data_IF_986057073857
#
_entry.id   IF_986057073857
#
_cell.length_a   1.000
_cell.length_b   1.000
_cell.length_c   1.000
_cell.angle_alpha   90.00
_cell.angle_beta   90.00
_cell.angle_gamma   90.00
#
_symmetry.space_group_name_H-M   'P 1'
#
loop_
_entity.id
_entity.type
_entity.pdbx_description
1 polymer ?
#
# COMPACT_ATOMS: atom_id res chain seq x y z
N UNK A 1 -28.30 11.85 -14.15
CA UNK A 1 -27.88 11.14 -12.93
C UNK A 1 -26.83 9.97 -12.66
N UNK A 2 -26.83 9.11 -13.79
CA UNK A 2 -25.97 8.22 -13.84
C UNK A 2 -24.59 8.57 -13.82
N UNK A 3 -24.20 9.67 -14.70
CA UNK A 3 -22.66 9.93 -15.13
C UNK A 3 -21.76 10.64 -13.33
N UNK A 4 -23.09 10.79 -12.62
CA UNK A 4 -22.43 11.33 -11.35
C UNK A 4 -22.18 10.18 -10.60
N UNK A 5 -22.97 8.99 -11.06
CA UNK A 5 -22.52 7.95 -9.91
C UNK A 5 -21.33 7.11 -9.86
N UNK A 6 -21.65 7.52 -11.64
CA UNK A 6 -20.07 6.84 -12.25
C UNK A 6 -18.79 7.69 -11.49
N UNK A 7 -19.27 8.57 -11.21
CA UNK A 7 -17.75 9.78 -11.09
C UNK A 7 -17.74 9.17 -9.28
N UNK A 8 -18.67 9.55 -8.62
CA UNK A 8 -18.95 8.99 -7.40
C UNK A 8 -17.94 8.04 -7.41
N UNK A 9 -18.54 6.72 -7.63
CA UNK A 9 -17.81 5.44 -7.40
C UNK A 9 -15.99 5.40 -7.82
N UNK A 10 -15.99 5.93 -8.56
CA UNK A 10 -14.59 6.25 -8.85
C UNK A 10 -14.18 6.90 -7.64
N UNK A 11 -14.18 8.26 -7.58
CA UNK A 11 -14.10 9.05 -6.36
C UNK A 11 -13.96 8.36 -5.06
N UNK A 12 -14.73 7.88 -4.76
CA UNK A 12 -14.74 7.11 -3.46
C UNK A 12 -13.86 5.72 -3.02
N UNK A 13 -13.58 5.02 -4.32
CA UNK A 13 -12.97 4.02 -4.74
C UNK A 13 -10.92 4.32 -4.57
N UNK A 14 -11.05 5.50 -5.15
CA UNK A 14 -9.42 5.74 -5.06
C UNK A 14 -9.26 6.50 -3.31
N UNK A 15 -10.59 7.36 -3.17
CA UNK A 15 -10.29 7.57 -1.73
C UNK A 15 -10.23 6.27 -0.25
N UNK A 16 -11.02 5.54 -0.78
CA UNK A 16 -10.79 3.73 0.09
C UNK A 16 -9.15 3.47 -0.12
N UNK A 17 -8.87 3.58 -1.15
CA UNK A 17 -7.45 3.04 -1.40
C UNK A 17 -6.34 3.59 -0.65
N UNK A 18 -6.56 5.49 -0.82
CA UNK A 18 -5.72 6.38 -0.24
C UNK A 18 -5.83 6.29 1.23
N UNK A 19 -6.97 6.34 1.93
CA UNK A 19 -7.50 5.84 3.52
C UNK A 19 -6.78 4.14 4.00
N UNK A 20 -6.46 3.27 2.82
CA UNK A 20 -6.13 1.83 3.61
C UNK A 20 -4.69 2.25 3.44
N UNK A 21 -3.67 3.01 2.47
CA UNK A 21 -2.41 3.48 2.29
C UNK A 21 -1.89 4.14 3.98
N UNK A 22 -2.95 4.85 4.25
CA UNK A 22 -2.41 5.55 5.26
C UNK A 22 -2.89 4.99 7.05
N UNK A 23 -3.42 4.22 6.78
CA UNK A 23 -3.79 3.30 7.25
C UNK A 23 -2.88 2.23 7.56
N UNK A 24 -1.98 1.10 6.96
CA UNK A 24 -0.90 0.77 6.43
C UNK A 24 0.19 1.43 7.32
N UNK A 25 0.16 2.78 6.80
CA UNK A 25 1.47 3.73 7.29
C UNK A 25 1.59 3.51 8.98
N UNK A 26 0.27 3.63 9.55
CA UNK A 26 -0.24 3.85 10.68
C UNK A 26 0.32 2.12 11.90
N UNK A 27 -0.01 1.74 10.93
CA UNK A 27 0.51 0.37 11.29
C UNK A 27 1.84 -0.07 11.27
N UNK A 28 2.23 0.62 10.31
CA UNK A 28 4.31 0.09 10.21
C UNK A 28 4.92 1.40 10.56
N UNK A 29 4.50 2.00 11.46
CA UNK A 29 5.20 2.77 12.32
C UNK A 29 6.82 2.60 13.24
N UNK A 30 7.82 2.71 13.25
CA UNK A 30 9.03 2.48 13.86
C UNK A 30 9.01 2.11 15.55
N UNK A 31 7.74 2.97 16.11
CA UNK A 31 7.32 2.69 17.75
C UNK A 31 6.77 1.54 17.98
N UNK A 32 5.91 0.90 16.86
CA UNK A 32 5.37 -0.64 17.27
C UNK A 32 6.51 -1.88 17.34
N UNK A 33 7.21 -1.57 16.68
CA UNK A 33 8.81 -2.56 16.57
C UNK A 33 9.64 -2.26 18.16
N UNK A 34 9.55 -2.58 19.40
CA UNK A 34 10.55 -2.18 20.22
C UNK A 34 11.55 -2.76 19.79
N UNK A 35 12.43 -2.45 19.51
CA UNK A 35 14.42 -2.75 19.02
C UNK A 35 14.60 -3.96 20.10
N UNK A 36 14.62 -3.51 21.43
CA UNK A 36 14.95 -4.63 22.53
C UNK A 36 14.11 -5.58 22.88
N UNK A 37 13.20 -6.16 21.89
CA UNK A 37 12.49 -7.33 21.85
C UNK A 37 12.90 -8.63 20.87
N UNK A 38 13.86 -7.79 19.81
CA UNK A 38 14.29 -8.57 18.29
C UNK A 38 15.85 -8.81 19.23
N UNK A 39 16.62 -8.86 20.10
CA UNK A 39 17.38 -8.59 20.40
C UNK A 39 18.11 -10.27 20.93
N UNK A 40 17.60 -11.26 21.17
CA UNK A 40 17.29 -12.57 21.58
C UNK A 40 17.18 -13.31 20.53
N UNK A 41 16.85 -13.30 19.39
CA UNK A 41 16.00 -13.86 18.60
C UNK A 41 17.53 -14.17 17.82
N UNK A 42 17.57 -15.60 16.81
CA UNK A 42 18.83 -15.48 16.23
C UNK A 42 19.28 -14.97 15.17
N UNK A 43 20.29 -14.25 14.77
CA UNK A 43 20.46 -13.41 13.70
C UNK A 43 20.40 -13.65 12.14
N UNK A 44 19.83 -15.23 11.96
CA UNK A 44 19.00 -15.30 10.67
C UNK A 44 17.88 -14.94 10.61
N UNK A 45 16.92 -14.91 11.68
CA UNK A 45 15.40 -14.65 11.63
C UNK A 45 15.57 -13.29 11.50
N UNK A 46 16.12 -12.55 12.38
CA UNK A 46 16.41 -10.82 12.95
C UNK A 46 17.08 -10.64 11.36
N UNK A 47 17.76 -10.88 10.58
CA UNK A 47 17.81 -10.17 9.24
C UNK A 47 16.74 -10.39 8.26
N UNK A 48 15.75 -11.91 8.33
CA UNK A 48 14.73 -12.29 7.62
C UNK A 48 13.50 -10.88 8.09
N UNK A 49 13.27 -10.67 9.06
CA UNK A 49 12.39 -9.94 9.44
C UNK A 49 12.69 -8.56 8.95
N UNK A 50 14.07 -8.04 9.19
CA UNK A 50 14.08 -6.43 8.72
C UNK A 50 13.64 -7.03 7.29
N UNK A 51 14.50 -7.41 6.80
CA UNK A 51 14.68 -7.76 4.75
C UNK A 51 12.69 -7.98 4.54
N UNK A 52 12.31 -8.07 5.18
CA UNK A 52 10.73 -8.39 4.86
C UNK A 52 10.17 -7.08 5.11
N UNK A 53 10.11 -6.50 6.48
CA UNK A 53 9.92 -5.23 6.76
C UNK A 53 10.19 -4.11 5.80
N UNK A 54 11.49 -3.99 5.55
CA UNK A 54 11.78 -2.70 4.48
C UNK A 54 11.09 -3.32 2.89
N UNK A 55 10.68 -4.37 2.74
CA UNK A 55 10.25 -4.54 1.16
C UNK A 55 8.88 -4.36 1.58
N UNK A 56 8.27 -4.11 2.82
CA UNK A 56 6.69 -4.07 2.66
C UNK A 56 6.99 -2.36 2.82
N UNK A 57 7.82 -1.75 3.43
CA UNK A 57 7.75 -0.23 2.89
C UNK A 57 8.22 0.71 1.84
N UNK A 58 9.11 -0.39 1.61
CA UNK A 58 9.48 0.21 -0.30
C UNK A 58 7.95 -0.04 -1.24
N UNK A 59 7.11 -1.28 -1.01
CA UNK A 59 6.70 -1.14 -1.67
C UNK A 59 5.48 0.08 -1.39
N UNK A 60 4.83 0.20 -0.11
CA UNK A 60 3.92 0.92 0.43
C UNK A 60 4.44 2.18 0.07
N UNK A 61 5.42 2.93 0.10
CA UNK A 61 6.08 3.94 -0.93
C UNK A 61 6.06 4.07 -2.49
N UNK A 62 6.10 3.28 -2.57
CA UNK A 62 5.80 3.42 -4.28
C UNK A 62 4.06 2.91 -4.65
N UNK A 63 3.02 2.58 -3.69
CA UNK A 63 1.75 2.24 -4.05
C UNK A 63 1.22 4.20 -3.78
N UNK A 64 1.69 4.11 -2.50
CA UNK A 64 1.54 5.43 -2.12
C UNK A 64 1.70 6.93 -2.80
N UNK A 65 2.93 7.14 -3.29
CA UNK A 65 3.54 7.57 -4.63
C UNK A 65 2.27 7.95 -5.97
N UNK A 66 2.09 6.26 -5.99
CA UNK A 66 1.11 6.67 -7.01
C UNK A 66 -0.23 6.92 -6.96
N UNK A 67 -0.88 6.75 -6.18
CA UNK A 67 -2.06 7.06 -5.33
C UNK A 67 -2.23 8.23 -5.29
N UNK A 68 -1.30 9.25 -4.31
CA UNK A 68 -1.18 10.14 -3.97
C UNK A 68 -1.28 11.33 -5.55
N UNK A 69 -0.29 10.97 -6.45
CA UNK A 69 -0.04 12.22 -7.85
C UNK A 69 -1.31 11.85 -8.29
N UNK A 70 -2.12 10.26 -8.52
CA UNK A 70 -2.96 10.21 -9.40
C UNK A 70 -4.51 11.16 -8.38
N UNK A 71 -4.76 11.31 -7.03
CA UNK A 71 -5.67 11.97 -6.44
C UNK A 71 -5.38 13.50 -6.73
N UNK A 72 -4.15 13.82 -6.63
CA UNK A 72 -3.90 15.38 -7.03
C UNK A 72 -3.66 15.78 -8.51
N UNK A 73 -4.19 15.02 -9.47
CA UNK A 73 -4.82 14.75 -10.75
C UNK A 73 -5.61 14.84 -11.21
N UNK A 74 -6.64 14.17 -10.53
CA UNK A 74 -8.33 13.96 -10.20
C UNK A 74 -8.69 15.46 -9.76
N UNK A 75 -8.01 15.65 -8.49
CA UNK A 75 -8.42 17.01 -7.47
C UNK A 75 -8.02 18.12 -8.24
N UNK A 76 -6.72 18.17 -8.96
CA UNK A 76 -6.57 19.33 -9.21
C UNK A 76 -6.95 20.36 -10.51
N UNK A 77 -6.43 18.95 -11.47
CA UNK A 77 -6.23 18.73 -12.84
C UNK A 77 -7.56 18.80 -13.52
N UNK A 78 -8.57 17.91 -12.82
CA UNK A 78 -10.00 17.22 -13.62
C UNK A 78 -10.76 18.23 -13.01
N UNK A 79 -10.96 18.18 -11.67
CA UNK A 79 -12.31 18.53 -11.08
C UNK A 79 -12.09 19.85 -10.83
N UNK A 80 -10.81 20.77 -10.31
CA UNK A 80 -11.10 22.09 -10.38
C UNK A 80 -11.45 22.86 -11.13
N UNK A 81 -10.27 22.28 -12.71
CA UNK A 81 -10.33 23.09 -13.97
C UNK A 81 -11.71 22.93 -14.05
N UNK A 82 -12.33 22.04 -14.45
CA UNK A 82 -13.22 21.79 -15.03
C UNK A 82 -14.75 22.30 -14.39
N UNK A 83 -14.68 22.81 -12.88
CA UNK A 83 -15.49 23.46 -12.64
C UNK A 83 -15.43 24.92 -12.67
N UNK A 84 -14.09 25.54 -12.54
CA UNK A 84 -14.13 27.01 -13.00
C UNK A 84 -14.58 27.19 -14.33
N UNK A 85 -14.48 26.43 -15.33
CA UNK A 85 -14.59 26.65 -16.52
C UNK A 85 -16.42 26.47 -16.25
N UNK A 86 -17.10 25.43 -16.09
CA UNK A 86 -18.37 25.27 -15.81
C UNK A 86 -19.33 26.93 -15.70
N UNK A 87 -18.44 27.20 -13.99
CA UNK A 87 -18.89 28.26 -13.21
C UNK A 87 -18.90 29.61 -14.49
N UNK A 88 -17.65 29.66 -15.03
CA UNK A 88 -17.51 31.06 -15.86
C UNK A 88 -18.60 30.42 -17.27
N UNK A 89 -18.99 29.56 -17.97
CA UNK A 89 -19.96 29.18 -18.83
C UNK A 89 -21.43 29.09 -18.21
N UNK A 90 -21.57 29.21 -16.68
CA UNK A 90 -22.75 29.18 -16.39
C UNK A 90 -23.40 30.75 -15.91
N UNK A 91 -22.35 32.03 -15.95
CA UNK A 91 -22.10 32.93 -15.62
C UNK A 91 -22.89 33.82 -16.72
N UNK A 92 -22.61 33.36 -18.10
CA UNK A 92 -22.25 33.83 -19.42
C UNK A 92 -23.41 33.35 -20.23
N UNK A 93 -24.23 32.03 -19.52
CA UNK A 93 -25.87 31.36 -20.37
C UNK A 93 -26.90 31.85 -20.40
N UNK A 94 -27.48 32.32 -21.56
CA UNK A 94 -28.56 34.02 -21.21
C UNK A 94 -29.88 33.26 -21.18
N UNK A 95 -30.03 31.47 -21.23
CA UNK A 95 -30.76 30.57 -21.19
C UNK A 95 -31.23 29.51 -20.38
N UNK A 96 -31.71 28.32 -20.43
CA UNK A 96 -31.61 27.09 -19.73
C UNK A 96 -31.55 25.90 -20.67
N UNK A 97 -30.56 26.10 -21.71
CA UNK A 97 -30.50 25.61 -22.99
C UNK A 97 -28.99 25.32 -23.10
N UNK A 98 -28.41 26.79 -22.81
CA UNK A 98 -26.83 27.40 -23.19
C UNK A 98 -26.40 26.26 -21.54
N UNK A 99 -27.67 26.69 -20.40
CA UNK A 99 -26.98 26.38 -19.05
C UNK A 99 -27.19 24.42 -18.78
N UNK A 100 -27.86 23.68 -19.46
CA UNK A 100 -27.72 22.43 -19.85
C UNK A 100 -26.73 21.76 -20.70
N UNK A 101 -26.66 22.19 -21.93
CA UNK A 101 -25.54 22.27 -22.49
C UNK A 101 -23.86 22.83 -21.79
N UNK A 102 -23.43 23.46 -20.84
CA UNK A 102 -22.52 23.79 -20.12
C UNK A 102 -22.25 22.61 -19.04
N UNK A 103 -23.56 22.15 -18.67
CA UNK A 103 -23.41 21.09 -17.73
C UNK A 103 -23.07 19.75 -17.95
N UNK A 104 -24.03 19.62 -19.28
CA UNK A 104 -23.43 18.28 -19.70
C UNK A 104 -22.18 18.13 -20.15
N UNK A 105 -21.27 19.42 -20.68
CA UNK A 105 -20.28 19.29 -20.82
C UNK A 105 -18.98 19.53 -20.11
N UNK A 106 -19.37 20.17 -18.43
CA UNK A 106 -19.04 20.09 -17.07
C UNK A 106 -18.45 18.54 -16.96
N UNK A 107 -19.69 17.85 -16.86
CA UNK A 107 -19.60 16.26 -16.79
C UNK A 107 -18.86 15.50 -17.96
N UNK A 108 -19.20 15.92 -18.90
CA UNK A 108 -18.29 14.83 -20.01
C UNK A 108 -17.14 15.12 -19.84
N UNK A 109 -16.19 16.28 -19.65
CA UNK A 109 -15.31 16.70 -18.90
C UNK A 109 -14.82 15.95 -18.12
N UNK A 110 -15.46 15.85 -16.86
CA UNK A 110 -14.96 15.14 -15.55
C UNK A 110 -14.61 13.56 -16.47
N UNK A 111 -15.59 13.23 -17.14
CA UNK A 111 -15.66 11.76 -17.49
C UNK A 111 -14.29 10.98 -18.07
N UNK A 112 -13.89 12.08 -19.50
CA UNK A 112 -13.09 11.91 -20.54
C UNK A 112 -11.83 11.94 -19.10
N UNK A 113 -11.06 13.24 -18.68
CA UNK A 113 -10.45 13.54 -18.21
C UNK A 113 -9.91 12.39 -16.62
N UNK A 114 -11.11 11.71 -16.39
CA UNK A 114 -10.87 11.22 -14.95
C UNK A 114 -10.45 9.93 -15.71
N UNK A 115 -10.03 9.65 -17.16
CA UNK A 115 -10.13 7.93 -17.37
C UNK A 115 -10.95 7.31 -17.55
N UNK A 116 -12.48 7.70 -17.16
CA UNK A 116 -13.74 6.41 -16.98
C UNK A 116 -14.53 6.92 -18.32
N UNK A 117 -13.67 7.44 -19.23
CA UNK A 117 -13.79 7.79 -20.41
C UNK A 117 -14.47 6.17 -21.47
N UNK A 118 -14.89 6.21 -22.94
CA UNK A 118 -15.39 5.07 -23.58
C UNK A 118 -13.89 4.75 -23.96
N UNK A 119 -13.25 5.81 -24.15
CA UNK A 119 -11.96 5.86 -25.05
C UNK A 119 -11.03 4.94 -24.22
N UNK A 120 -11.22 5.14 -22.64
CA UNK A 120 -9.71 4.85 -21.75
C UNK A 120 -10.40 3.66 -20.69
N UNK A 121 -10.78 2.53 -21.67
CA UNK A 121 -11.77 1.54 -20.73
C UNK A 121 -10.33 0.73 -20.34
N UNK A 122 -9.35 0.61 -21.45
CA UNK A 122 -8.16 -0.45 -20.97
C UNK A 122 -7.83 0.30 -19.82
N UNK A 123 -7.35 1.51 -19.27
CA UNK A 123 -6.91 2.53 -18.79
C UNK A 123 -7.35 2.33 -17.03
N UNK A 124 -9.09 2.26 -17.27
CA UNK A 124 -10.07 2.50 -16.35
C UNK A 124 -9.81 0.70 -15.69
N UNK A 125 -10.05 -0.24 -16.44
CA UNK A 125 -9.66 -1.33 -15.74
C UNK A 125 -8.51 -1.65 -15.60
N UNK A 126 -7.29 -1.32 -15.89
CA UNK A 126 -5.68 -1.93 -15.71
C UNK A 126 -5.80 -0.36 -14.00
N UNK A 127 -6.30 0.24 -14.07
CA UNK A 127 -6.17 1.19 -12.59
C UNK A 127 -7.20 0.60 -11.56
N UNK A 128 -8.48 -0.06 -11.86
CA UNK A 128 -8.87 -1.07 -10.85
C UNK A 128 -8.25 -1.84 -10.14
N UNK A 129 -7.83 -2.76 -11.26
CA UNK A 129 -7.38 -4.17 -10.74
C UNK A 129 -5.69 -3.54 -10.14
N UNK A 130 -5.21 -2.23 -10.07
CA UNK A 130 -4.53 -2.13 -8.96
C UNK A 130 -4.80 -1.32 -7.91
N UNK A 131 -5.45 -0.78 -8.04
CA UNK A 131 -6.39 -0.57 -6.77
C UNK A 131 -7.04 -1.72 -5.75
N UNK A 132 -7.68 -2.72 -6.20
CA UNK A 132 -7.67 -4.01 -5.73
C UNK A 132 -6.01 -4.68 -5.09
N UNK A 133 -5.36 -4.73 -6.32
CA UNK A 133 -3.79 -5.03 -5.40
C UNK A 133 -3.46 -3.97 -4.24
N UNK A 134 -3.65 -2.71 -4.01
CA UNK A 134 -3.23 -2.22 -3.15
C UNK A 134 -4.30 -2.58 -1.90
N UNK A 135 -5.24 -2.86 -2.24
CA UNK A 135 -6.23 -3.36 -0.82
C UNK A 135 -5.40 -4.27 -0.28
N UNK A 136 -5.24 -5.61 -1.53
CA UNK A 136 -5.00 -6.70 -1.17
C UNK A 136 -3.60 -6.30 -0.38
N UNK A 137 -2.40 -5.62 -0.64
CA UNK A 137 -1.14 -4.98 0.22
C UNK A 137 -1.93 -5.02 1.70
N UNK A 138 -2.62 -4.09 1.37
CA UNK A 138 -3.05 -3.83 3.04
C UNK A 138 -3.42 -4.71 3.85
N UNK A 139 -4.54 -5.70 3.24
CA UNK A 139 -4.70 -7.14 4.36
C UNK A 139 -3.50 -7.67 4.30
N UNK A 140 -2.42 -7.89 3.78
CA UNK A 140 -1.15 -8.51 3.46
C UNK A 140 -0.19 -7.51 4.83
N UNK A 141 -0.22 -6.52 4.53
CA UNK A 141 0.42 -5.34 5.66
C UNK A 141 0.14 -5.98 7.15
N UNK A 142 -1.19 -5.99 7.10
CA UNK A 142 -2.00 -6.30 8.61
C UNK A 142 -1.37 -7.47 9.49
N UNK A 143 -1.76 -8.45 8.56
CA UNK A 143 -1.32 -9.50 8.71
C UNK A 143 0.11 -9.68 9.32
N UNK A 144 0.67 -9.46 8.26
CA UNK A 144 2.22 -9.44 8.72
C UNK A 144 2.81 -8.57 10.12
N UNK A 145 1.88 -7.65 10.12
CA UNK A 145 2.31 -6.64 11.70
C UNK A 145 1.75 -7.14 12.57
N UNK A 146 0.84 -7.91 12.40
CA UNK A 146 -0.09 -8.66 13.48
C UNK A 146 0.83 -9.54 13.81
N UNK A 147 1.24 -10.37 12.86
CA UNK A 147 2.28 -11.72 13.81
C UNK A 147 3.39 -11.16 13.72
N UNK A 148 3.79 -9.75 13.87
CA UNK A 148 5.26 -9.89 14.35
C UNK A 148 4.98 -9.42 16.02
N UNK A 149 3.72 -8.44 16.24
CA UNK A 149 3.19 -8.35 17.05
C UNK A 149 3.40 -9.17 18.34
N UNK A 150 2.63 -10.67 17.98
CA UNK A 150 2.62 -11.96 18.56
C UNK A 150 3.61 -12.40 18.28
N UNK A 151 4.51 -12.19 17.53
CA UNK A 151 6.42 -13.07 17.98
C UNK A 151 6.59 -12.11 18.87
N UNK A 152 6.52 -10.97 19.42
CA UNK A 152 7.16 -10.29 20.00
C UNK A 152 6.70 -10.23 21.83
N UNK A 153 4.91 -9.98 21.63
CA UNK A 153 4.69 -10.67 23.15
C UNK A 153 5.23 -11.86 23.86
N UNK A 154 5.35 -12.93 22.55
CA UNK A 154 5.64 -14.51 22.95
C UNK A 154 6.93 -13.96 23.06
N UNK A 155 8.06 -13.18 22.71
CA UNK A 155 9.45 -13.82 23.07
C UNK A 155 9.39 -12.45 24.40
N UNK A 156 8.89 -11.64 24.71
CA UNK A 156 8.75 -11.41 25.88
C UNK A 156 8.08 -11.69 27.29
N UNK A 157 6.94 -12.54 26.97
CA UNK A 157 6.52 -14.05 28.55
C UNK A 157 7.75 -14.83 28.54
N UNK A 158 8.14 -15.23 27.47
CA UNK A 158 9.36 -16.75 28.21
C UNK A 158 10.39 -16.27 28.46
N UNK A 159 10.90 -14.41 28.38
CA UNK A 159 12.06 -13.76 29.04
C UNK A 159 11.62 -13.71 30.62
N UNK A 160 10.18 -13.15 30.71
CA UNK A 160 9.78 -12.61 32.31
C UNK A 160 10.18 -13.78 32.80
N UNK A 161 9.17 -15.20 32.50
CA UNK A 161 9.05 -16.52 32.72
C UNK A 161 10.87 -17.23 33.37
N UNK A 162 11.33 -16.62 32.24
CA UNK A 162 12.77 -17.14 33.08
C UNK A 162 13.69 -16.54 33.94
N UNK A 163 13.42 -15.11 34.51
CA UNK A 163 13.66 -14.19 35.70
C UNK A 163 12.87 -14.43 36.93
N UNK A 164 11.69 -15.08 36.39
CA UNK A 164 10.46 -15.14 37.53
C UNK A 164 11.64 -16.89 38.49
N UNK A 165 11.91 -17.53 37.68
CA UNK A 165 12.43 -18.94 38.09
C UNK A 165 14.04 -18.78 38.42
N UNK A 166 14.45 -17.88 37.98
CA UNK A 166 15.74 -17.56 38.81
C UNK A 166 16.09 -17.04 40.12
N UNK A 167 14.80 -16.84 39.95
CA UNK A 167 14.95 -15.78 41.75
C UNK A 167 14.20 -16.98 42.73
N UNK A 168 13.35 -17.70 42.28
CA UNK A 168 12.86 -18.93 43.08
C UNK A 168 14.46 -19.94 43.06
N UNK A 169 15.11 -20.29 42.01
CA UNK A 169 15.97 -20.92 41.99
C UNK A 169 17.10 -20.61 43.09
N UNK A 170 17.61 -19.25 43.53
CA UNK A 170 18.42 -18.69 44.13
C UNK A 170 17.85 -19.08 45.68
N UNK A 171 16.55 -19.41 46.03
CA UNK A 171 16.55 -19.87 47.30
C UNK A 171 16.38 -21.87 48.15
N UNK A 172 16.77 -22.12 46.93
CA UNK A 172 16.76 -23.99 47.07
C UNK A 172 18.77 -24.46 46.35
N UNK A 173 18.93 -24.23 46.98
CA UNK A 173 20.33 -25.23 47.04
C UNK A 173 19.92 -26.84 46.98
N UNK A 174 20.07 -27.34 46.17
CA UNK A 174 19.89 -28.91 46.15
C UNK A 174 20.29 -29.48 44.79
N UNK A 175 21.10 -30.17 44.53
CA UNK A 175 21.77 -31.06 43.32
C UNK A 175 20.39 -31.64 42.59
N UNK A 176 20.15 -31.35 41.50
CA UNK A 176 19.93 -32.73 40.44
C UNK A 176 19.73 -32.10 39.75
N UNK A 177 20.30 -32.59 38.09
CA UNK A 177 20.41 -32.18 36.83
C UNK A 177 19.30 -32.32 36.04
N UNK A 178 19.35 -31.55 34.97
CA UNK A 178 18.40 -31.39 33.64
C UNK A 178 16.97 -31.08 34.03
N UNK A 179 16.80 -29.59 33.69
CA UNK A 179 15.32 -29.31 32.95
C UNK A 179 15.75 -27.77 31.78
N UNK A 180 16.92 -28.34 31.55
CA UNK A 180 17.32 -27.55 30.28
C UNK A 180 16.85 -27.75 29.23
N UNK A 181 16.70 -28.87 28.67
CA UNK A 181 16.37 -29.51 27.38
C UNK A 181 15.14 -28.71 26.42
N UNK A 182 14.12 -28.70 27.78
CA UNK A 182 12.76 -28.96 27.32
C UNK A 182 12.54 -27.12 26.96
N UNK A 183 12.76 -26.42 27.36
CA UNK A 183 13.04 -24.92 27.51
C UNK A 183 13.51 -24.38 26.35
N UNK A 184 14.90 -24.75 26.43
CA UNK A 184 15.85 -24.89 24.40
C UNK A 184 14.76 -24.98 23.24
N UNK A 185 14.33 -26.60 23.43
CA UNK A 185 13.45 -26.84 22.51
C UNK A 185 11.90 -26.00 21.88
N UNK A 186 11.67 -25.56 23.35
CA UNK A 186 10.31 -24.76 22.98
C UNK A 186 10.68 -23.33 22.46
N UNK A 187 11.92 -22.89 22.81
CA UNK A 187 12.75 -21.71 21.91
C UNK A 187 13.02 -21.71 20.84
N UNK A 188 13.42 -22.63 20.27
CA UNK A 188 13.97 -23.63 18.84
C UNK A 188 12.92 -23.53 17.67
N UNK A 189 12.27 -24.10 18.57
CA UNK A 189 10.54 -24.34 18.01
C UNK A 189 9.67 -22.72 17.28
N UNK A 190 10.17 -21.79 18.31
CA UNK A 190 9.43 -20.83 18.08
C UNK A 190 10.15 -19.71 17.19
N UNK A 191 11.53 -19.94 17.06
CA UNK A 191 12.63 -19.13 16.13
C UNK A 191 12.19 -19.83 14.77
N UNK A 192 11.92 -21.41 14.71
CA UNK A 192 11.48 -22.27 13.84
C UNK A 192 10.24 -22.06 12.54
N UNK A 193 9.09 -21.50 13.76
CA UNK A 193 8.21 -21.08 12.94
C UNK A 193 7.93 -19.93 12.76
N UNK A 194 8.97 -18.70 13.81
CA UNK A 194 9.22 -17.22 13.27
C UNK A 194 9.85 -17.33 12.21
N UNK A 195 10.81 -18.14 11.61
CA UNK A 195 11.61 -18.08 10.40
C UNK A 195 10.61 -18.33 9.11
N UNK A 196 9.66 -19.34 9.21
CA UNK A 196 9.05 -20.09 8.65
C UNK A 196 7.53 -18.95 8.31
N UNK A 197 7.16 -18.35 9.28
CA UNK A 197 6.36 -16.95 9.39
C UNK A 197 6.56 -16.07 8.32
N UNK A 198 7.57 -15.71 8.39
CA UNK A 198 8.47 -14.30 7.93
C UNK A 198 8.97 -14.79 6.44
N UNK A 199 9.35 -15.82 6.28
CA UNK A 199 9.79 -16.06 5.18
C UNK A 199 8.37 -16.57 3.89
N UNK A 200 7.12 -16.94 4.56
CA UNK A 200 6.19 -17.14 3.98
C UNK A 200 5.51 -15.90 3.33
N UNK A 201 5.82 -14.79 4.60
CA UNK A 201 5.08 -13.48 4.48
C UNK A 201 6.12 -12.48 3.18
N UNK A 202 7.53 -13.17 3.30
CA UNK A 202 8.41 -12.20 2.65
C UNK A 202 8.19 -12.72 0.65
N UNK A 203 7.47 -14.20 0.42
CA UNK A 203 7.74 -14.56 -0.20
C UNK A 203 5.74 -13.86 -0.92
N UNK A 204 5.19 -14.14 -0.14
CA UNK A 204 3.91 -13.24 -0.52
C UNK A 204 3.71 -11.92 -0.99
N UNK A 205 4.52 -11.18 -0.08
CA UNK A 205 5.10 -9.42 -0.16
C UNK A 205 5.77 -9.85 -2.20
N UNK A 206 6.68 -10.49 -2.16
CA UNK A 206 7.30 -10.55 -3.11
C UNK A 206 6.60 -10.51 -4.26
N UNK A 207 5.84 -11.69 -4.28
CA UNK A 207 5.21 -11.94 -5.53
C UNK A 207 3.56 -10.24 -5.33
N UNK A 208 3.36 -9.98 -4.56
CA UNK A 208 2.70 -8.97 -4.81
C UNK A 208 3.23 -7.48 -5.35
N UNK A 209 4.51 -7.80 -4.79
CA UNK A 209 5.62 -6.23 -5.53
C UNK A 209 5.59 -6.68 -7.22
N UNK A 210 6.31 -7.67 -7.07
CA UNK A 210 6.68 -8.22 -9.07
C UNK A 210 4.69 -7.89 -10.02
N UNK A 211 3.66 -8.41 -9.21
CA UNK A 211 2.43 -7.95 -9.63
C UNK A 211 2.30 -6.58 -10.13
N UNK A 212 2.59 -6.14 -8.76
CA UNK A 212 2.28 -4.08 -8.87
C UNK A 212 3.14 -3.53 -10.11
N UNK A 213 4.71 -4.31 -9.99
CA UNK A 213 5.33 -3.17 -11.09
C UNK A 213 4.82 -3.69 -12.49
N UNK A 214 4.36 -4.82 -12.35
CA UNK A 214 3.67 -5.15 -13.89
C UNK A 214 3.34 -4.45 -14.49
N UNK A 215 2.12 -4.30 -13.62
CA UNK A 215 0.85 -3.70 -13.43
C UNK A 215 0.64 -2.23 -13.75
N UNK A 216 1.79 -1.57 -12.87
CA UNK A 216 1.95 -0.21 -13.06
C UNK A 216 2.76 0.12 -14.24
N UNK A 217 3.55 -0.44 -14.62
CA UNK A 217 4.64 -0.11 -16.39
C UNK A 217 3.44 -0.87 -17.11
N UNK A 218 2.03 -1.46 -17.08
CA UNK A 218 1.53 -1.78 -18.14
C UNK A 218 0.43 -0.60 -18.20
N UNK A 219 0.21 -0.10 -16.58
CA UNK A 219 -0.45 1.23 -17.13
C UNK A 219 -0.29 2.31 -17.40
N UNK A 220 1.09 2.77 -17.24
CA UNK A 220 2.30 3.81 -17.52
C UNK A 220 2.38 3.51 -19.55
N UNK A 221 2.43 2.84 -19.49
CA UNK A 221 2.81 2.11 -21.14
C UNK A 221 1.39 2.67 -21.93
N UNK A 222 0.17 2.78 -21.00
CA UNK A 222 -1.14 3.32 -22.09
C UNK A 222 -1.42 4.25 -22.03
N UNK A 223 -0.94 5.65 -20.78
CA UNK A 223 -1.28 6.96 -20.53
C UNK A 223 -0.27 7.67 -22.13
N UNK A 224 0.70 7.95 -22.67
CA UNK A 224 0.77 8.36 -24.02
C UNK A 224 0.37 8.48 -24.58
N UNK A 225 -0.26 7.10 -25.30
CA UNK A 225 -1.51 6.34 -26.26
C UNK A 225 -2.68 6.96 -26.29
N UNK A 226 -3.43 7.59 -25.31
CA UNK A 226 -4.54 8.73 -25.36
C UNK A 226 -4.10 9.86 -25.84
N UNK A 227 -4.80 10.07 -26.89
CA UNK A 227 -4.62 10.93 -27.71
C UNK A 227 -5.76 11.96 -27.08
N UNK A 228 -7.11 11.91 -26.38
CA UNK A 228 -8.31 12.40 -26.33
C UNK A 228 -7.84 13.35 -25.25
N UNK A 229 -7.43 12.75 -23.92
CA UNK A 229 -6.93 13.57 -23.27
C UNK A 229 -5.03 13.69 -22.56
N UNK A 230 -4.80 14.95 -22.34
CA UNK A 230 -3.56 15.79 -22.16
C UNK A 230 -3.34 14.74 -20.47
N UNK A 231 -2.72 13.57 -20.83
CA UNK A 231 -2.02 12.80 -19.78
C UNK A 231 -0.71 12.96 -19.34
N UNK A 232 0.24 14.20 -20.08
CA UNK A 232 1.34 14.49 -20.20
C UNK A 232 2.01 14.53 -18.74
N UNK A 233 1.12 15.54 -18.24
CA UNK A 233 1.52 16.03 -16.98
C UNK A 233 1.10 15.18 -15.92
N UNK A 234 0.31 13.87 -16.14
CA UNK A 234 0.12 13.04 -15.08
C UNK A 234 0.97 12.02 -15.27
N UNK A 235 1.54 11.23 -16.44
CA UNK A 235 2.92 10.53 -16.84
C UNK A 235 3.97 11.24 -15.92
N UNK A 236 3.81 12.98 -16.43
CA UNK A 236 5.64 13.44 -15.78
C UNK A 236 5.26 13.00 -14.56
N UNK A 237 4.50 13.29 -13.56
CA UNK A 237 4.53 13.26 -12.25
C UNK A 237 4.16 12.11 -11.18
N UNK A 238 4.06 10.86 -12.60
CA UNK A 238 3.89 9.35 -11.95
C UNK A 238 5.60 8.86 -12.16
N UNK A 239 6.27 9.32 -13.30
CA UNK A 239 7.46 9.11 -13.56
C UNK A 239 8.96 9.94 -13.33
N UNK A 240 8.68 10.91 -12.55
CA UNK A 240 9.09 12.16 -11.85
C UNK A 240 10.61 12.40 -11.84
N UNK A 241 11.39 10.56 -11.56
CA UNK A 241 12.15 10.54 -10.63
C UNK A 241 13.01 9.35 -12.31
N UNK A 242 12.13 9.37 -13.34
CA UNK A 242 12.14 8.34 -14.59
C UNK A 242 12.80 6.72 -14.12
N UNK A 243 12.06 6.52 -12.55
CA UNK A 243 12.66 5.47 -11.88
C UNK A 243 11.84 3.99 -12.99
N UNK A 244 11.00 4.37 -13.51
CA UNK A 244 10.00 3.66 -14.47
C UNK A 244 10.62 3.16 -15.78
N UNK A 245 11.06 4.26 -16.56
CA UNK A 245 11.73 5.29 -17.63
C UNK A 245 13.36 4.42 -18.03
N UNK A 246 13.89 4.56 -16.90
CA UNK A 246 15.16 3.66 -16.51
C UNK A 246 15.24 2.35 -16.64
N UNK A 247 14.35 1.64 -15.78
CA UNK A 247 14.32 0.35 -15.99
C UNK A 247 14.03 -0.97 -17.64
N UNK A 248 13.60 0.63 -18.18
CA UNK A 248 13.49 0.21 -20.07
C UNK A 248 14.16 1.12 -20.56
N UNK A 249 15.54 0.84 -21.30
CA UNK A 249 16.16 2.30 -21.99
C UNK A 249 15.73 1.52 -23.59
N UNK A 250 14.52 1.82 -23.67
CA UNK A 250 14.43 1.83 -25.17
C UNK A 250 13.23 0.81 -25.44
N UNK A 251 11.96 1.00 -25.50
CA UNK A 251 10.51 0.56 -26.14
C UNK A 251 10.01 1.50 -27.23
#
# INVERSE_FOLDING_TARGET
MARYLRIFNFLWKLRRVEHALIGAWKTMKPNCITSHSFTKLQHAVKLQLLSTLRQCQVLWNQMNHFVTNLQYYIMFEVLEVSWSNFSNEMEVARDLDDLLAAHDKYLHSIVEKSLLGERSQSLYKSLFVLFDLILRFRSHADRLYEGIYELQTRTRASSLSSQDKNRSRRQTSDKSSEPGSWLNDGRKALEERAGEFLQNMGQELEAISKEYTVLLEGFLSQLPVQQHVDLKFLFFRLDFAEFYSRLHPGS
#
